data_IF_103156565434
#
_entry.id   IF_103156565434
#
_cell.length_a   1.000
_cell.length_b   1.000
_cell.length_c   1.000
_cell.angle_alpha   90.00
_cell.angle_beta   90.00
_cell.angle_gamma   90.00
#
_symmetry.space_group_name_H-M   'P 1'
#
loop_
_entity.id
_entity.type
_entity.pdbx_description
1 polymer ?
#
# COMPACT_ATOMS: atom_id res chain seq x y z
N UNK A 1 65.77 10.88 27.02
CA UNK A 1 65.51 10.33 25.91
C UNK A 1 64.22 10.88 25.16
N UNK A 2 63.68 11.81 23.81
CA UNK A 2 63.20 11.55 23.22
C UNK A 2 62.00 12.36 23.63
N UNK A 3 61.05 13.30 23.27
CA UNK A 3 60.83 14.12 22.50
C UNK A 3 59.66 14.46 21.72
N UNK A 4 58.91 15.35 22.45
CA UNK A 4 57.37 15.20 21.71
C UNK A 4 57.60 15.41 19.49
N UNK A 5 56.33 15.70 18.48
CA UNK A 5 56.36 16.34 17.89
C UNK A 5 54.87 15.71 16.84
N UNK A 6 54.20 17.26 16.93
CA UNK A 6 53.30 17.23 15.79
C UNK A 6 53.75 17.06 14.79
N UNK A 7 52.33 16.39 14.40
CA UNK A 7 52.47 16.56 12.41
C UNK A 7 51.14 16.25 11.95
N UNK A 8 50.50 17.05 10.61
CA UNK A 8 49.64 17.75 10.22
C UNK A 8 49.56 16.59 9.09
N UNK A 9 48.10 16.18 9.09
CA UNK A 9 47.73 15.31 7.60
C UNK A 9 46.67 16.64 7.07
N UNK A 10 47.21 17.52 5.72
CA UNK A 10 47.05 18.39 4.61
C UNK A 10 46.16 17.65 3.87
N UNK A 11 45.27 17.82 3.18
CA UNK A 11 44.31 17.75 2.59
C UNK A 11 44.95 17.09 1.06
N UNK A 12 44.66 15.97 0.33
CA UNK A 12 44.22 15.98 -1.08
C UNK A 12 43.11 15.39 -1.08
N UNK A 13 42.41 16.00 -2.01
CA UNK A 13 40.96 15.65 -2.61
C UNK A 13 41.33 15.04 -4.54
N UNK A 14 41.02 13.89 -4.18
CA UNK A 14 40.90 13.36 -5.83
C UNK A 14 40.02 12.17 -5.98
N UNK A 15 38.55 12.69 -6.89
CA UNK A 15 37.91 12.42 -7.30
C UNK A 15 36.83 10.48 -7.10
N UNK A 16 36.17 11.58 -6.62
CA UNK A 16 34.87 10.38 -6.09
C UNK A 16 33.86 10.77 -7.44
N UNK A 17 34.12 9.72 -8.34
CA UNK A 17 32.78 10.33 -9.59
C UNK A 17 31.73 9.93 -8.56
N UNK A 18 31.14 11.29 -8.72
CA UNK A 18 29.67 11.12 -8.55
C UNK A 18 28.88 10.98 -9.46
N UNK A 19 28.42 9.50 -9.29
CA UNK A 19 27.57 9.29 -10.40
C UNK A 19 26.44 9.80 -9.96
N UNK A 20 25.67 10.60 -10.90
CA UNK A 20 24.37 11.58 -10.22
C UNK A 20 23.37 10.10 -10.45
N UNK A 21 22.24 10.24 -9.70
CA UNK A 21 21.62 9.19 -9.49
C UNK A 21 20.38 10.67 -10.48
N UNK A 22 20.17 9.91 -11.27
CA UNK A 22 19.10 10.52 -12.17
C UNK A 22 17.47 10.58 -11.26
N UNK A 23 17.59 12.11 -11.03
CA UNK A 23 15.96 12.71 -10.17
C UNK A 23 14.99 11.75 -10.77
N UNK A 24 14.91 11.62 -12.23
CA UNK A 24 13.81 10.72 -12.99
C UNK A 24 13.61 9.13 -11.83
N UNK A 25 14.54 8.84 -11.79
CA UNK A 25 14.40 6.96 -11.04
C UNK A 25 13.64 7.18 -9.72
N UNK A 26 13.56 8.09 -8.83
CA UNK A 26 12.95 7.95 -7.82
C UNK A 26 11.92 8.47 -8.10
N UNK A 27 11.77 9.39 -8.82
CA UNK A 27 9.93 9.85 -9.23
C UNK A 27 8.98 9.12 -9.61
N UNK A 28 9.78 8.00 -10.74
CA UNK A 28 8.74 6.99 -11.31
C UNK A 28 7.93 5.80 -10.29
N UNK A 29 8.90 5.69 -9.34
CA UNK A 29 9.14 4.34 -8.11
C UNK A 29 7.84 4.94 -7.45
N UNK A 30 7.68 6.10 -6.86
CA UNK A 30 6.60 7.06 -5.78
C UNK A 30 5.66 6.91 -6.04
N UNK A 31 5.16 7.28 -7.74
CA UNK A 31 3.85 7.29 -8.30
C UNK A 31 3.65 5.96 -8.54
N UNK A 32 4.32 4.77 -8.90
CA UNK A 32 4.29 3.73 -8.76
C UNK A 32 3.47 2.78 -7.98
N UNK A 33 4.58 3.94 -6.30
CA UNK A 33 3.94 3.18 -5.45
C UNK A 33 2.45 3.79 -4.57
N UNK A 34 2.13 4.86 -5.31
CA UNK A 34 1.00 5.37 -5.19
C UNK A 34 0.03 4.52 -5.63
N UNK A 35 0.11 4.23 -6.84
CA UNK A 35 -0.84 3.17 -7.72
C UNK A 35 -0.69 2.00 -7.20
N UNK A 36 0.38 1.54 -6.95
CA UNK A 36 0.14 0.14 -5.68
C UNK A 36 -0.53 0.11 -4.34
N UNK A 37 -0.58 1.08 -4.06
CA UNK A 37 -1.25 1.15 -2.53
C UNK A 37 -3.05 1.40 -2.53
N UNK A 38 -3.45 2.16 -3.72
CA UNK A 38 -4.24 2.63 -4.14
C UNK A 38 -5.14 1.32 -4.80
N UNK A 39 -4.76 0.74 -5.87
CA UNK A 39 -5.51 -0.32 -6.48
C UNK A 39 -5.97 -1.42 -4.84
N UNK A 40 -5.46 -1.79 -4.26
CA UNK A 40 -6.54 -3.14 -3.04
C UNK A 40 -7.07 -2.00 -1.97
N UNK A 41 -6.94 -0.65 -1.50
CA UNK A 41 -8.09 0.03 -1.11
C UNK A 41 -9.09 0.35 -2.47
N UNK A 42 -9.11 0.51 -3.45
CA UNK A 42 -9.96 0.94 -4.49
C UNK A 42 -10.78 -0.63 -4.91
N UNK A 43 -10.52 -1.58 -5.01
CA UNK A 43 -10.78 -3.15 -4.81
C UNK A 43 -12.26 -3.17 -3.29
N UNK A 44 -11.19 -2.63 -1.84
CA UNK A 44 -12.18 -2.50 -0.56
C UNK A 44 -13.45 -1.90 -1.23
N UNK A 45 -13.07 -0.91 -1.63
CA UNK A 45 -14.36 0.29 -1.86
C UNK A 45 -15.50 -0.57 -2.89
N UNK A 46 -14.98 -1.30 -3.74
CA UNK A 46 -15.98 -2.10 -4.73
C UNK A 46 -16.37 -3.29 -3.69
N UNK A 47 -15.91 -3.68 -2.92
CA UNK A 47 -16.45 -5.07 -1.88
C UNK A 47 -17.20 -4.30 -1.20
N UNK A 48 -17.24 -2.92 -0.18
CA UNK A 48 -18.33 -2.79 0.27
C UNK A 48 -19.07 -2.17 -0.02
N UNK A 49 -19.42 -1.50 -1.19
CA UNK A 49 -20.33 -1.11 -2.33
C UNK A 49 -20.75 -1.94 -2.54
N UNK A 50 -20.52 -3.49 -2.91
CA UNK A 50 -20.94 -4.36 -3.47
C UNK A 50 -21.92 -4.54 -2.52
N UNK A 51 -21.15 -5.08 -1.17
CA UNK A 51 -21.93 -5.40 -0.06
C UNK A 51 -22.78 -4.58 0.73
N UNK A 52 -22.84 -3.35 0.51
CA UNK A 52 -23.87 -2.21 0.77
C UNK A 52 -25.48 -2.40 0.29
N UNK A 53 -24.72 -2.58 -1.50
CA UNK A 53 -25.98 -2.93 -2.28
C UNK A 53 -26.75 -4.33 -2.21
N UNK A 54 -26.21 -5.20 -1.25
CA UNK A 54 -26.57 -6.27 -1.42
C UNK A 54 -27.45 -6.43 -0.06
N UNK A 55 -27.23 -5.72 1.23
CA UNK A 55 -28.03 -5.65 2.61
C UNK A 55 -29.46 -5.93 2.91
N UNK A 56 -29.83 -5.44 1.64
CA UNK A 56 -31.19 -5.62 2.08
C UNK A 56 -31.83 -6.92 0.72
N UNK A 57 -31.01 -7.55 0.42
CA UNK A 57 -31.44 -8.67 -1.03
C UNK A 57 -31.27 -10.41 -0.40
N UNK A 58 -32.76 -10.71 -0.12
CA UNK A 58 -33.13 -11.69 0.25
C UNK A 58 -31.98 -13.39 -0.33
N UNK A 59 -30.91 -12.64 -1.60
CA UNK A 59 -30.52 -13.78 -2.27
C UNK A 59 -28.81 -13.43 -1.48
N UNK A 60 -28.41 -12.83 -0.81
CA UNK A 60 -27.48 -12.47 -0.20
C UNK A 60 -27.14 -13.63 0.92
N UNK A 61 -26.09 -13.75 0.80
CA UNK A 61 -25.72 -14.59 2.48
C UNK A 61 -24.57 -13.75 3.07
N UNK A 62 -24.43 -12.59 2.92
CA UNK A 62 -23.61 -11.33 3.86
C UNK A 62 -23.18 -12.04 5.47
N UNK A 63 -22.05 -11.66 5.61
CA UNK A 63 -21.47 -11.90 7.41
C UNK A 63 -21.05 -10.62 7.84
N UNK A 64 -21.22 -10.16 8.83
CA UNK A 64 -20.49 -8.91 9.45
C UNK A 64 -19.06 -8.83 9.36
N UNK A 65 -18.84 -10.26 9.55
CA UNK A 65 -16.97 -10.54 9.66
C UNK A 65 -16.82 -10.88 8.32
N UNK A 66 -17.03 -10.72 7.39
CA UNK A 66 -16.31 -11.61 6.34
C UNK A 66 -16.93 -10.00 5.38
N UNK A 67 -17.81 -8.84 5.64
CA UNK A 67 -17.54 -7.33 5.26
C UNK A 67 -16.46 -6.86 6.02
N UNK A 68 -16.55 -7.13 7.19
CA UNK A 68 -14.91 -6.64 8.30
C UNK A 68 -13.83 -6.39 7.37
N UNK A 69 -13.73 -7.96 6.68
CA UNK A 69 -12.34 -8.17 6.18
C UNK A 69 -11.93 -7.41 5.31
N UNK A 70 -12.85 -7.21 4.11
CA UNK A 70 -12.61 -6.09 2.92
C UNK A 70 -12.46 -4.60 3.45
N UNK A 71 -12.99 -4.14 4.68
CA UNK A 71 -12.91 -2.81 5.19
C UNK A 71 -11.66 -2.43 4.29
N UNK A 72 -11.60 -1.47 3.38
CA UNK A 72 -10.60 -0.27 2.96
C UNK A 72 -9.35 -0.16 3.90
N UNK A 73 -8.25 -0.15 3.84
CA UNK A 73 -7.37 0.49 5.20
C UNK A 73 -6.46 1.61 4.41
N UNK A 74 -6.47 3.17 5.08
CA UNK A 74 -6.21 4.26 4.29
C UNK A 74 -5.17 4.49 4.56
N UNK A 75 -4.10 4.04 5.66
CA UNK A 75 -3.23 4.33 6.55
C UNK A 75 -2.04 4.62 5.44
N UNK A 76 -1.69 3.41 4.54
CA UNK A 76 -0.98 3.62 3.57
C UNK A 76 -0.95 4.99 2.67
N UNK A 77 -1.97 5.61 2.03
CA UNK A 77 -2.04 6.42 1.37
C UNK A 77 -1.59 7.68 1.88
N UNK A 78 -2.69 7.40 2.97
CA UNK A 78 -2.20 8.97 3.93
C UNK A 78 -0.88 9.34 4.80
N UNK A 79 -0.05 8.38 4.48
CA UNK A 79 1.68 8.02 4.97
C UNK A 79 2.55 8.43 3.81
N UNK A 80 2.04 7.91 2.24
CA UNK A 80 2.28 8.07 1.50
C UNK A 80 2.46 9.60 0.37
N UNK A 81 1.48 10.44 0.82
CA UNK A 81 0.59 11.42 -0.01
C UNK A 81 1.65 12.50 0.43
N UNK A 82 2.04 13.26 1.56
CA UNK A 82 3.08 14.02 2.12
C UNK A 82 4.50 13.81 1.69
N UNK A 83 4.73 12.62 1.24
CA UNK A 83 6.14 12.53 0.38
C UNK A 83 6.02 12.47 -1.26
N UNK A 84 5.00 12.18 -1.57
CA UNK A 84 4.24 12.40 -3.03
C UNK A 84 4.53 13.86 -3.31
N UNK A 85 3.88 14.82 -2.36
CA UNK A 85 3.84 16.44 -2.53
C UNK A 85 5.26 17.25 -2.70
N UNK A 86 5.97 16.57 -1.25
CA UNK A 86 7.69 16.88 -0.86
C UNK A 86 8.46 17.02 -2.33
N UNK A 87 7.68 15.88 -2.85
CA UNK A 87 9.12 15.31 -3.96
C UNK A 87 8.34 15.77 -5.66
N UNK A 88 7.30 16.54 -5.70
CA UNK A 88 6.42 16.97 -7.03
C UNK A 88 6.34 15.92 -7.99
N UNK A 89 5.63 15.09 -7.08
CA UNK A 89 5.52 13.53 -7.69
C UNK A 89 4.40 13.60 -8.04
N UNK A 90 3.28 14.64 -7.87
CA UNK A 90 1.66 14.57 -8.06
C UNK A 90 1.25 16.21 -7.98
N UNK A 91 0.38 17.15 -9.18
CA UNK A 91 0.26 17.94 -8.96
C UNK A 91 -0.72 18.65 -8.14
N UNK A 92 -0.54 19.97 -7.76
CA UNK A 92 -1.53 20.29 -6.49
C UNK A 92 -2.75 19.90 -6.56
N UNK A 93 -3.64 20.12 -7.88
CA UNK A 93 -4.81 19.24 -7.99
C UNK A 93 -5.28 17.97 -7.93
N UNK A 94 -4.01 17.11 -7.91
CA UNK A 94 -4.09 15.84 -8.05
C UNK A 94 -3.98 15.22 -6.68
N UNK A 95 -3.00 15.97 -5.66
CA UNK A 95 -2.85 15.93 -3.96
C UNK A 95 -4.15 16.11 -3.47
N UNK A 96 -4.61 17.39 -4.02
CA UNK A 96 -6.52 17.89 -3.61
C UNK A 96 -7.37 16.62 -3.96
N UNK A 97 -7.16 15.92 -4.86
CA UNK A 97 -7.86 14.71 -5.59
C UNK A 97 -7.54 13.52 -4.42
N UNK A 98 -6.62 13.04 -4.20
CA UNK A 98 -6.25 12.19 -3.33
C UNK A 98 -6.93 12.57 -1.98
N UNK A 99 -6.35 13.68 -1.53
CA UNK A 99 -6.49 14.49 -0.21
C UNK A 99 -8.81 14.51 0.18
N UNK A 100 -9.10 14.90 -0.74
CA UNK A 100 -10.81 14.67 -0.77
C UNK A 100 -11.24 12.96 -0.95
N UNK A 101 -10.53 12.26 -1.59
CA UNK A 101 -10.73 10.52 -1.67
C UNK A 101 -10.48 10.09 0.21
N UNK A 102 -9.23 10.37 0.23
CA UNK A 102 -8.76 9.97 1.52
C UNK A 102 -9.39 10.41 3.24
N UNK A 103 -10.26 11.54 2.65
CA UNK A 103 -11.13 12.35 3.51
C UNK A 103 -12.28 11.42 3.71
N UNK A 104 -12.96 10.94 2.42
CA UNK A 104 -14.68 10.73 2.21
C UNK A 104 -14.57 9.28 2.60
N UNK A 105 -13.34 8.91 2.37
CA UNK A 105 -12.95 7.37 2.66
C UNK A 105 -13.01 7.23 4.14
N UNK A 106 -12.45 8.00 5.15
CA UNK A 106 -12.47 8.10 6.55
C UNK A 106 -14.00 8.32 6.88
N UNK A 107 -14.75 9.17 6.21
CA UNK A 107 -16.09 9.42 6.49
C UNK A 107 -17.03 8.17 6.74
N UNK A 108 -16.81 7.76 5.26
CA UNK A 108 -17.86 6.04 4.70
C UNK A 108 -17.48 4.71 5.68
N UNK A 109 -16.07 5.12 6.26
CA UNK A 109 -15.42 4.05 7.01
C UNK A 109 -16.21 3.96 8.46
N UNK A 110 -16.19 5.29 8.99
CA UNK A 110 -17.43 5.56 9.97
C UNK A 110 -18.55 5.10 10.42
N UNK A 111 -19.11 5.05 8.87
CA UNK A 111 -20.35 4.59 8.94
C UNK A 111 -20.49 3.10 8.82
N UNK A 112 -19.53 2.36 8.22
CA UNK A 112 -18.98 1.38 8.30
C UNK A 112 -18.95 0.74 9.67
N UNK A 113 -17.97 1.13 10.45
CA UNK A 113 -17.93 0.70 11.71
C UNK A 113 -19.03 0.68 12.68
N UNK A 114 -19.61 1.61 12.39
CA UNK A 114 -21.31 2.05 13.17
C UNK A 114 -22.11 0.58 13.30
N UNK A 115 -22.52 0.68 11.60
CA UNK A 115 -22.64 -1.20 11.29
C UNK A 115 -22.43 -2.02 11.68
N UNK A 116 -20.89 -2.33 11.73
CA UNK A 116 -20.86 -3.43 12.15
C UNK A 116 -20.70 -3.59 13.50
N UNK A 117 -20.61 -2.59 14.29
CA UNK A 117 -21.14 -2.57 15.56
C UNK A 117 -22.51 -2.99 16.25
N UNK A 118 -23.34 -2.20 15.18
CA UNK A 118 -24.42 -2.56 15.73
C UNK A 118 -25.17 -3.93 14.94
N UNK A 119 -24.01 -4.55 14.13
CA UNK A 119 -24.40 -6.35 13.69
C UNK A 119 -24.29 -6.98 14.89
N UNK A 120 -22.64 -6.88 15.80
CA UNK A 120 -22.74 -7.35 16.85
C UNK A 120 -23.84 -7.45 17.70
N UNK A 121 -24.27 -5.83 18.27
CA UNK A 121 -25.24 -5.91 18.88
C UNK A 121 -26.89 -6.34 18.66
N UNK A 122 -26.94 -6.10 17.40
CA UNK A 122 -29.00 -6.40 16.60
C UNK A 122 -28.85 -7.66 15.67
N UNK A 123 -27.66 -8.68 15.19
CA UNK A 123 -27.86 -9.07 14.27
C UNK A 123 -27.54 -8.45 12.82
N UNK A 124 -27.07 -8.98 11.63
CA UNK A 124 -26.95 -8.47 10.88
C UNK A 124 -27.99 -7.72 9.85
N UNK A 125 -29.33 -8.59 9.92
CA UNK A 125 -30.78 -7.91 9.52
C UNK A 125 -31.76 -6.43 9.86
N UNK A 126 -30.97 -6.91 11.53
CA UNK A 126 -31.86 -5.76 11.86
C UNK A 126 -30.85 -4.34 11.75
N UNK A 127 -29.33 -4.76 11.98
CA UNK A 127 -28.59 -3.59 11.37
C UNK A 127 -28.67 -3.13 10.09
N UNK A 128 -29.30 -3.86 8.90
CA UNK A 128 -29.21 -3.36 7.37
C UNK A 128 -30.10 -2.77 7.48
N UNK A 129 -31.38 -2.84 8.10
CA UNK A 129 -32.41 -1.63 8.06
C UNK A 129 -32.30 -0.71 8.17
N UNK A 130 -31.57 -0.46 9.60
CA UNK A 130 -30.69 0.80 10.07
C UNK A 130 -30.07 1.64 9.41
N UNK A 131 -28.86 0.75 8.49
CA UNK A 131 -27.90 1.64 8.34
C UNK A 131 -27.91 1.33 6.48
N UNK A 132 -28.76 0.35 6.09
CA UNK A 132 -28.51 0.00 4.26
C UNK A 132 -28.43 1.50 3.30
N UNK A 133 -29.58 1.83 3.75
CA UNK A 133 -29.47 3.32 2.64
C UNK A 133 -28.33 4.46 3.09
N UNK A 134 -27.98 4.38 4.72
CA UNK A 134 -26.90 5.23 4.27
C UNK A 134 -25.73 4.83 3.61
N UNK A 135 -25.38 3.85 4.19
CA UNK A 135 -24.23 3.04 3.45
C UNK A 135 -24.30 3.05 1.55
N UNK A 136 -25.49 2.72 1.09
CA UNK A 136 -25.78 2.57 -0.02
C UNK A 136 -25.48 3.75 -0.32
N UNK A 137 -25.97 4.62 -0.20
CA UNK A 137 -25.66 6.34 -0.77
C UNK A 137 -23.59 6.78 -0.61
N UNK A 138 -23.38 6.54 0.69
CA UNK A 138 -21.90 7.00 0.89
C UNK A 138 -21.09 5.95 -0.14
N UNK A 139 -21.01 4.27 0.22
CA UNK A 139 -20.25 3.58 -0.56
C UNK A 139 -20.15 3.98 -2.06
N UNK A 140 -21.76 4.13 -2.79
CA UNK A 140 -21.98 4.15 -3.99
C UNK A 140 -21.09 5.93 -4.41
N UNK A 141 -21.32 6.63 -4.05
CA UNK A 141 -20.49 8.27 -3.85
C UNK A 141 -19.20 7.86 -4.16
N UNK A 142 -18.41 7.23 -3.47
CA UNK A 142 -17.03 7.25 -2.95
C UNK A 142 -16.37 5.73 -4.05
N UNK A 143 -17.32 4.52 -4.42
CA UNK A 143 -17.13 4.15 -5.74
C UNK A 143 -16.81 5.05 -7.25
N UNK A 144 -17.60 6.31 -7.22
CA UNK A 144 -17.43 6.70 -8.48
C UNK A 144 -16.13 7.69 -8.55
N UNK A 145 -16.04 8.09 -7.20
CA UNK A 145 -14.73 9.22 -6.80
C UNK A 145 -13.48 8.40 -6.93
N UNK A 146 -13.51 7.18 -6.44
CA UNK A 146 -12.16 6.39 -6.35
C UNK A 146 -12.11 6.09 -7.81
N UNK A 147 -13.39 5.74 -8.99
CA UNK A 147 -13.14 5.61 -10.06
C UNK A 147 -12.57 6.94 -10.94
N UNK A 148 -13.38 7.76 -10.88
CA UNK A 148 -11.82 9.20 -11.02
C UNK A 148 -11.23 9.04 -10.85
N UNK A 149 -10.63 9.53 -9.65
CA UNK A 149 -8.94 9.54 -9.39
C UNK A 149 -8.31 8.09 -9.79
N UNK A 150 -9.11 7.25 -10.08
CA UNK A 150 -7.97 6.49 -10.73
C UNK A 150 -7.81 6.21 -12.20
N UNK A 151 -8.74 7.06 -13.22
CA UNK A 151 -8.32 7.67 -14.21
C UNK A 151 -8.09 9.00 -14.27
N UNK A 152 -7.68 9.81 -13.60
CA UNK A 152 -7.20 10.79 -13.19
C UNK A 152 -5.51 10.50 -13.14
N UNK A 153 -5.36 9.28 -12.48
CA UNK A 153 -4.08 8.85 -12.29
C UNK A 153 -3.79 8.11 -13.23
N UNK A 154 -4.15 7.69 -14.24
CA UNK A 154 -3.83 6.61 -15.27
C UNK A 154 -3.87 7.78 -16.42
N UNK A 155 -4.32 9.25 -16.93
CA UNK A 155 -3.89 10.07 -17.45
C UNK A 155 -2.98 11.00 -17.37
N UNK A 156 -2.21 10.90 -15.55
CA UNK A 156 -0.99 11.38 -15.40
C UNK A 156 0.21 11.42 -16.07
N UNK A 157 0.55 12.55 -16.62
CA UNK A 157 1.84 12.75 -17.84
C UNK A 157 3.43 11.67 -16.72
N UNK A 158 3.05 10.79 -15.47
CA UNK A 158 3.86 10.11 -14.84
C UNK A 158 4.75 9.24 -15.57
N UNK A 159 5.49 9.00 -15.55
CA UNK A 159 6.01 8.03 -16.23
C UNK A 159 5.58 6.23 -16.66
N UNK A 160 5.80 5.85 -17.80
CA UNK A 160 4.77 4.79 -18.12
C UNK A 160 4.89 3.26 -16.71
N UNK A 161 3.36 3.64 -16.45
CA UNK A 161 3.30 2.57 -15.99
C UNK A 161 3.38 0.96 -16.23
N UNK A 162 3.80 0.15 -15.67
CA UNK A 162 3.62 -1.26 -16.04
C UNK A 162 2.54 -1.66 -16.42
N UNK A 163 2.25 -2.19 -17.69
CA UNK A 163 0.77 -3.22 -18.34
C UNK A 163 0.52 -3.59 -17.29
N UNK A 164 0.95 -4.44 -16.07
CA UNK A 164 -0.22 -5.25 -15.43
C UNK A 164 -0.73 -4.49 -14.76
N UNK A 165 -0.21 -2.76 -14.03
CA UNK A 165 -1.36 -1.89 -13.39
C UNK A 165 -2.58 -1.26 -14.52
N UNK A 166 -1.93 -1.15 -15.39
CA UNK A 166 -2.85 -0.95 -16.36
C UNK A 166 -4.46 -2.03 -16.79
N UNK A 167 -3.83 -3.24 -16.34
CA UNK A 167 -4.82 -4.37 -16.53
C UNK A 167 -5.56 -4.51 -15.16
N UNK A 168 -4.86 -4.19 -13.98
CA UNK A 168 -5.57 -4.27 -12.51
C UNK A 168 -6.64 -3.23 -12.67
N UNK A 169 -6.08 -1.56 -13.14
CA UNK A 169 -6.97 -0.45 -13.21
C UNK A 169 -8.54 -0.79 -14.24
N UNK A 170 -8.37 -1.39 -15.12
CA UNK A 170 -9.39 -1.84 -15.98
C UNK A 170 -10.64 -2.53 -15.07
N UNK A 171 -10.00 -3.91 -15.10
CA UNK A 171 -10.97 -4.66 -13.52
C UNK A 171 -11.50 -3.86 -12.41
N UNK A 172 -10.62 -2.92 -11.73
CA UNK A 172 -10.99 -2.25 -10.72
C UNK A 172 -11.81 -1.31 -11.14
N UNK A 173 -11.75 -0.75 -12.05
CA UNK A 173 -13.02 0.42 -12.91
C UNK A 173 -14.17 -0.30 -13.31
N UNK A 174 -14.37 -1.04 -13.57
CA UNK A 174 -15.26 -2.09 -13.80
C UNK A 174 -15.96 -2.28 -12.42
N UNK A 175 -15.64 -2.68 -11.88
CA UNK A 175 -15.92 -3.39 -10.74
C UNK A 175 -16.83 -2.03 -9.78
N UNK A 176 -15.80 -1.15 -9.30
CA UNK A 176 -16.27 0.45 -8.96
C UNK A 176 -17.18 0.60 -10.02
N UNK A 177 -17.47 1.22 -11.15
CA UNK A 177 -18.47 1.31 -12.08
C UNK A 177 -19.57 0.43 -12.09
N UNK A 178 -19.44 -0.36 -11.52
CA UNK A 178 -20.64 -1.70 -11.83
C UNK A 178 -21.51 -0.96 -9.86
N UNK A 179 -20.76 -0.81 -9.05
CA UNK A 179 -20.98 -1.06 -7.56
C UNK A 179 -21.48 0.41 -7.36
N UNK A 180 -20.62 1.10 -8.04
CA UNK A 180 -21.75 2.81 -8.19
C UNK A 180 -22.83 2.79 -8.72
N UNK A 181 -23.16 1.79 -9.46
CA UNK A 181 -24.67 2.30 -10.06
C UNK A 181 -25.87 0.74 -9.59
N UNK A 182 -25.43 0.41 -8.32
CA UNK A 182 -25.72 -0.59 -7.33
C UNK A 182 -26.07 -1.79 -7.87
N UNK A 183 -24.68 -1.94 -8.64
CA UNK A 183 -24.47 -3.40 -9.26
C UNK A 183 -23.69 -4.17 -7.97
N UNK A 184 -23.61 -5.50 -8.09
CA UNK A 184 -22.91 -6.74 -6.82
C UNK A 184 -22.18 -7.09 -7.83
N UNK A 185 -20.77 -6.41 -8.37
CA UNK A 185 -20.09 -7.27 -9.45
C UNK A 185 -19.24 -8.24 -8.22
N UNK A 186 -19.00 -8.00 -7.24
CA UNK A 186 -18.12 -8.43 -5.82
C UNK A 186 -19.22 -10.01 -5.34
N UNK A 187 -19.84 -10.45 -5.63
CA UNK A 187 -20.91 -11.33 -5.01
C UNK A 187 -20.84 -12.37 -6.06
N UNK A 188 -20.76 -13.69 -5.80
CA UNK A 188 -20.28 -14.82 -6.70
C UNK A 188 -21.74 -15.66 -6.35
N UNK A 189 -22.23 -16.71 -6.85
CA UNK A 189 -23.59 -17.06 -7.26
C UNK A 189 -24.15 -17.80 -6.13
N UNK A 190 -23.38 -17.53 -5.40
CA UNK A 190 -24.06 -18.26 -3.83
C UNK A 190 -24.16 -16.71 -2.99
N UNK A 191 -23.89 -15.81 -3.84
CA UNK A 191 -24.04 -14.51 -2.77
C UNK A 191 -23.12 -14.19 -1.91
N UNK A 192 -21.92 -14.02 -2.00
CA UNK A 192 -20.61 -14.53 -0.91
C UNK A 192 -19.89 -13.54 -1.47
N UNK A 193 -18.95 -12.42 -0.91
CA UNK A 193 -18.41 -11.68 -1.04
C UNK A 193 -16.75 -12.21 -1.84
N UNK A 194 -16.50 -11.91 -3.30
CA UNK A 194 -15.71 -12.36 -3.77
C UNK A 194 -14.42 -11.16 -4.01
N UNK A 195 -13.44 -11.28 -4.30
CA UNK A 195 -12.09 -10.39 -4.92
C UNK A 195 -11.87 -11.19 -6.43
N UNK A 196 -12.69 -10.53 -7.50
CA UNK A 196 -11.89 -10.83 -8.98
C UNK A 196 -9.94 -11.19 -8.90
N UNK A 197 -9.77 -11.81 -9.43
CA UNK A 197 -8.47 -12.09 -9.58
C UNK A 197 -8.07 -11.06 -10.14
N UNK A 198 -6.87 -10.35 -9.66
CA UNK A 198 -6.27 -9.62 -10.48
C UNK A 198 -4.33 -9.90 -10.42
N UNK A 199 -4.45 -9.28 -11.75
CA UNK A 199 -3.03 -9.80 -12.34
C UNK A 199 -1.95 -9.78 -11.46
N UNK A 200 -1.81 -8.25 -11.02
CA UNK A 200 -0.58 -8.02 -10.12
C UNK A 200 -1.29 -8.02 -8.83
N UNK A 201 -1.17 -9.22 -7.92
CA UNK A 201 -1.59 -9.55 -6.34
C UNK A 201 -0.15 -9.21 -5.57
N UNK A 202 -0.91 -8.22 -4.73
CA UNK A 202 -0.02 -8.02 -3.42
C UNK A 202 -0.29 -9.49 -2.79
N UNK A 203 0.67 -10.16 -2.09
CA UNK A 203 0.48 -11.78 -1.42
C UNK A 203 0.50 -11.23 0.25
N UNK A 204 0.57 -10.28 0.51
CA UNK A 204 0.47 -9.64 1.88
C UNK A 204 0.26 -8.18 1.90
N UNK A 205 -0.61 -7.45 3.18
CA UNK A 205 -0.51 -5.82 3.35
C UNK A 205 0.78 -6.09 4.15
N UNK A 206 0.94 -4.17 3.18
CA UNK A 206 2.76 -4.06 3.85
C UNK A 206 1.92 -2.68 4.74
N UNK A 207 3.21 -2.68 5.95
CA UNK A 207 2.97 -2.02 6.86
C UNK A 207 3.95 -0.45 6.54
N UNK A 208 3.81 0.63 6.49
CA UNK A 208 4.92 1.31 6.77
C UNK A 208 5.53 1.20 7.74
N UNK A 209 7.15 1.13 7.97
CA UNK A 209 7.80 0.88 9.18
C UNK A 209 9.35 2.15 9.35
N UNK A 210 9.22 2.28 7.85
CA UNK A 210 9.98 4.07 8.26
C UNK A 210 11.37 3.90 9.17
N UNK A 211 12.38 3.33 9.04
CA UNK A 211 13.10 3.14 9.86
C UNK A 211 14.64 2.89 9.62
N UNK A 212 15.79 3.71 9.83
CA UNK A 212 17.43 3.06 9.48
C UNK A 212 17.15 1.35 10.13
N UNK A 213 18.53 0.63 9.25
CA UNK A 213 18.63 0.05 9.53
C UNK A 213 20.12 -0.38 9.08
N UNK A 214 20.88 -1.60 9.64
CA UNK A 214 22.32 -2.29 8.76
C UNK A 214 21.98 -3.44 8.29
N UNK A 215 22.09 -3.55 6.86
CA UNK A 215 22.06 -5.13 6.11
C UNK A 215 23.60 -5.34 5.80
N UNK A 216 23.16 -6.38 6.45
CA UNK A 216 24.44 -7.24 6.02
C UNK A 216 24.36 -8.00 4.37
N UNK A 217 25.04 -7.53 3.21
CA UNK A 217 25.34 -8.33 2.08
C UNK A 217 25.84 -9.22 2.20
N UNK A 218 26.21 -10.13 0.89
CA UNK A 218 27.04 -11.06 0.43
C UNK A 218 28.76 -10.68 1.03
N UNK A 219 28.99 -9.19 -0.08
CA UNK A 219 29.84 -8.48 -0.36
C UNK A 219 30.59 -7.07 0.73
N UNK A 220 29.31 -6.61 1.18
CA UNK A 220 29.80 -5.54 2.33
C UNK A 220 28.25 -5.74 3.45
N UNK A 221 28.83 -4.74 4.79
CA UNK A 221 27.86 -4.54 5.77
C UNK A 221 27.84 -2.97 5.27
N UNK A 222 26.55 -2.37 4.91
CA UNK A 222 25.98 -0.74 4.74
C UNK A 222 24.80 -0.65 5.65
N UNK A 223 24.81 0.65 5.81
CA UNK A 223 23.51 1.17 6.71
C UNK A 223 22.10 1.31 5.01
N UNK A 224 20.97 1.06 5.35
CA UNK A 224 19.69 0.57 4.61
C UNK A 224 18.64 1.58 5.52
N UNK A 225 17.38 1.54 4.82
CA UNK A 225 16.24 2.21 4.94
C UNK A 225 15.63 1.32 4.80
N UNK A 226 14.55 0.61 6.00
CA UNK A 226 13.23 0.00 5.69
C UNK A 226 11.92 0.84 5.33
N UNK A 227 11.28 0.71 4.05
CA UNK A 227 10.36 1.31 3.90
C UNK A 227 9.36 0.65 4.93
N UNK A 228 9.18 -0.34 4.31
CA UNK A 228 7.81 -1.13 4.57
C UNK A 228 8.44 -2.47 4.87
N UNK A 229 7.32 -2.96 5.40
CA UNK A 229 7.38 -4.64 5.84
C UNK A 229 5.80 -5.55 5.96
N UNK A 230 5.86 -6.83 5.32
CA UNK A 230 4.67 -7.73 5.16
C UNK A 230 5.26 -8.85 6.29
N UNK A 231 4.13 -9.80 6.03
CA UNK A 231 3.92 -10.83 6.80
C UNK A 231 5.25 -11.44 6.02
N UNK A 232 5.61 -11.23 4.45
CA UNK A 232 6.79 -12.08 3.97
C UNK A 232 7.84 -11.41 3.63
N UNK A 233 7.83 -10.36 4.21
CA UNK A 233 9.28 -9.34 3.69
C UNK A 233 9.05 -8.10 4.04
N UNK A 234 10.64 -7.52 3.87
CA UNK A 234 10.84 -5.89 3.55
C UNK A 234 10.82 -5.00 2.57
N UNK A 235 10.38 -4.15 2.34
CA UNK A 235 10.69 -3.08 1.48
C UNK A 235 11.69 -2.13 2.18
N UNK A 236 13.12 -2.51 0.95
CA UNK A 236 14.37 -1.85 1.45
C UNK A 236 14.70 -0.63 0.55
N UNK A 237 15.60 0.13 1.21
CA UNK A 237 16.27 1.00 0.39
C UNK A 237 17.43 1.65 0.59
N UNK A 238 17.95 2.85 0.18
CA UNK A 238 19.18 3.03 0.42
C UNK A 238 20.21 2.30 0.31
N UNK A 239 19.99 1.28 -0.41
CA UNK A 239 21.05 0.10 -0.58
C UNK A 239 21.41 -0.29 -1.82
N UNK A 240 23.13 -0.36 -1.66
CA UNK A 240 23.65 -0.73 -3.09
C UNK A 240 24.24 -1.75 -3.41
N UNK A 241 24.80 -2.59 -4.53
CA UNK A 241 25.33 -3.52 -4.87
C UNK A 241 24.94 -4.50 -4.66
N UNK A 242 23.57 -5.03 -3.91
CA UNK A 242 22.87 -6.10 -3.97
C UNK A 242 22.12 -6.49 -5.62
N UNK A 243 22.18 -7.97 -5.50
CA UNK A 243 21.27 -8.68 -6.76
C UNK A 243 20.32 -9.56 -5.94
N UNK A 244 19.58 -9.81 -7.23
CA UNK A 244 17.99 -10.64 -6.88
C UNK A 244 18.89 -11.95 -6.38
N UNK A 245 18.51 -12.81 -5.14
CA UNK A 245 19.01 -14.01 -5.05
C UNK A 245 20.10 -13.83 -3.88
N UNK A 246 20.65 -12.63 -3.81
CA UNK A 246 21.51 -12.19 -2.46
C UNK A 246 20.76 -13.00 -1.03
N UNK A 247 21.21 -13.21 -0.46
CA UNK A 247 21.11 -13.69 1.13
C UNK A 247 21.48 -12.91 2.01
N UNK A 248 20.55 -12.17 2.64
CA UNK A 248 21.08 -11.00 3.33
C UNK A 248 20.35 -11.28 4.81
N UNK A 249 21.14 -10.17 5.98
CA UNK A 249 20.45 -10.39 7.08
C UNK A 249 20.37 -8.99 7.53
N UNK A 250 19.02 -8.12 7.60
CA UNK A 250 18.68 -7.09 8.66
C UNK A 250 18.29 -6.82 9.87
N UNK A 251 19.16 -5.83 10.08
CA UNK A 251 19.41 -5.69 11.75
C UNK A 251 18.94 -4.15 12.42
N UNK A 252 17.98 -4.35 12.44
CA UNK A 252 16.94 -3.07 12.99
C UNK A 252 17.62 -2.16 14.15
N UNK A 253 17.71 -1.26 14.69
CA UNK A 253 17.92 -0.36 15.77
C UNK A 253 17.14 -1.21 17.00
N UNK A 254 16.49 -1.67 16.81
CA UNK A 254 15.63 -2.21 17.83
C UNK A 254 16.30 -3.32 18.88
N UNK A 255 17.45 -3.83 17.83
CA UNK A 255 17.99 -5.37 17.68
C UNK A 255 17.67 -6.07 17.39
N UNK A 256 15.90 -6.11 16.64
CA UNK A 256 15.68 -6.74 15.53
C UNK A 256 16.90 -7.81 14.40
N UNK A 257 16.47 -9.04 14.09
CA UNK A 257 17.18 -9.70 12.82
C UNK A 257 16.34 -10.19 11.84
N UNK A 258 16.33 -9.96 10.97
CA UNK A 258 15.45 -10.59 10.15
C UNK A 258 16.39 -10.88 8.74
N UNK A 259 16.38 -12.57 8.39
CA UNK A 259 16.81 -13.24 7.62
C UNK A 259 16.26 -13.52 6.25
N UNK A 260 16.26 -13.50 5.10
CA UNK A 260 16.03 -13.24 3.96
C UNK A 260 17.01 -13.28 2.30
N UNK A 261 16.27 -13.18 1.50
CA UNK A 261 16.89 -13.67 0.12
C UNK A 261 16.43 -12.16 -0.30
N UNK A 262 17.00 -11.09 -1.54
CA UNK A 262 16.68 -10.35 -1.91
C UNK A 262 15.84 -11.24 -3.53
N UNK A 263 14.36 -10.51 -3.35
CA UNK A 263 13.28 -10.92 -4.28
C UNK A 263 13.63 -10.05 -5.50
N UNK A 264 13.99 -8.87 -5.26
CA UNK A 264 14.14 -8.22 -6.77
C UNK A 264 14.97 -7.25 -5.96
N UNK A 265 15.92 -5.96 -7.15
CA UNK A 265 16.56 -5.09 -6.72
C UNK A 265 15.99 -4.25 -7.66
N UNK A 266 16.07 -2.58 -7.70
CA UNK A 266 15.81 -1.91 -8.51
C UNK A 266 16.07 -0.53 -7.97
N UNK A 267 17.48 0.11 -8.49
CA UNK A 267 18.60 1.51 -7.84
C UNK A 267 19.00 0.86 -6.96
N UNK A 268 18.37 1.61 -5.86
CA UNK A 268 18.99 1.68 -4.56
C UNK A 268 18.08 1.12 -3.51
N UNK A 269 16.73 0.30 -4.51
CA UNK A 269 15.72 -0.19 -3.76
C UNK A 269 16.18 -1.65 -3.50
N UNK A 270 15.63 -2.37 -2.22
CA UNK A 270 15.09 -3.88 -2.88
C UNK A 270 14.39 -4.48 -1.95
N UNK A 271 13.42 -5.72 -2.64
CA UNK A 271 12.94 -6.34 -1.55
C UNK A 271 13.02 -7.57 -1.60
N UNK A 272 13.36 -7.52 0.43
CA UNK A 272 13.82 -8.76 0.46
C UNK A 272 12.61 -9.72 1.22
N UNK A 273 12.64 -11.05 0.86
CA UNK A 273 11.93 -12.04 1.42
C UNK A 273 12.62 -12.43 2.66
N UNK A 274 12.02 -12.90 3.89
CA UNK A 274 12.18 -13.64 4.66
C UNK A 274 11.97 -15.06 4.68
N UNK A 275 13.30 -15.75 5.23
CA UNK A 275 13.32 -17.50 5.17
C UNK A 275 12.04 -17.55 6.47
N UNK A 276 11.72 -16.72 6.59
CA UNK A 276 10.65 -17.42 7.97
C UNK A 276 9.40 -15.98 8.06
N UNK A 277 8.53 -16.51 7.25
CA UNK A 277 7.52 -15.25 7.49
C UNK A 277 6.58 -15.08 8.70
N UNK A 278 6.51 -13.47 9.30
CA UNK A 278 6.05 -12.97 10.13
C UNK A 278 4.67 -13.59 11.23
N UNK A 279 4.68 -13.90 12.41
CA UNK A 279 3.28 -14.12 12.74
C UNK A 279 2.66 -13.18 12.79
N UNK A 280 1.04 -13.03 12.74
CA UNK A 280 0.22 -12.23 13.02
C UNK A 280 0.39 -11.31 13.47
N UNK A 281 0.85 -11.69 14.91
CA UNK A 281 1.04 -10.76 16.30
C UNK A 281 2.49 -10.26 16.20
N UNK A 282 2.66 -10.17 14.94
CA UNK A 282 4.79 -9.15 15.16
C UNK A 282 4.10 -8.08 14.54
N UNK A 283 5.00 -7.43 16.12
CA UNK A 283 4.77 -5.83 16.38
C UNK A 283 5.34 -5.17 14.82
N UNK A 284 5.48 -5.64 13.55
CA UNK A 284 6.11 -4.98 12.27
C UNK A 284 4.53 -4.86 11.23
N UNK A 285 3.64 -6.38 11.61
CA UNK A 285 2.61 -6.39 10.78
C UNK A 285 1.12 -6.08 11.60
N UNK A 286 1.24 -6.54 12.73
CA UNK A 286 0.21 -6.53 13.61
C UNK A 286 -0.49 -5.27 13.57
N UNK A 287 -1.49 -4.60 13.69
CA UNK A 287 -2.48 -3.88 13.83
C UNK A 287 -2.89 -3.25 14.83
#
# INVERSE_FOLDING_TARGET
MLQARHVRYAATAEHADHVPVQAGETSDRLFEHLISELHPTAVGVAVIATAANALNDWRSVLRASEIARFAPDHAPLRTLLPVLIDHDEIDPPMAASVHAFLKDLASASTGLNAFLDDCEALSLPRAAVLHARMLQTSWRALARETKALMLELEDAPASPLPELHHQNSRIVSALLGGAANGLKPCLDEAGRLYVPPLPQKRRAPRRAVLQNCLVHGPHQLQTGFVRDASAGGLGLGRIAGLKRGDRVRVDFVSGRQFHGTIAWVTGTSAGMRFDAPLGPTDVLVAI
#
